data_IF_460410440544
#
_entry.id   IF_460410440544
#
_cell.length_a   1.000
_cell.length_b   1.000
_cell.length_c   1.000
_cell.angle_alpha   90.00
_cell.angle_beta   90.00
_cell.angle_gamma   90.00
#
_symmetry.space_group_name_H-M   'P 1'
#
loop_
_entity.id
_entity.type
_entity.pdbx_description
1 polymer ?
#
# COMPACT_ATOMS: atom_id res chain seq x y z
N UNK A 1 -9.73 -12.53 -4.62
CA UNK A 1 -8.53 -12.67 -5.83
C UNK A 1 -7.91 -11.31 -5.82
N UNK A 2 -6.47 -11.54 -5.70
CA UNK A 2 -5.69 -10.26 -5.55
C UNK A 2 -5.91 -9.34 -7.19
N UNK A 3 -6.46 -8.63 -7.13
CA UNK A 3 -6.26 -7.23 -8.58
C UNK A 3 -4.88 -7.54 -8.70
N UNK A 4 -4.28 -8.04 -9.49
CA UNK A 4 -2.83 -8.05 -10.13
C UNK A 4 -2.43 -6.78 -10.41
N UNK A 5 -3.14 -5.54 -11.02
CA UNK A 5 -2.94 -4.38 -10.89
C UNK A 5 -2.51 -3.93 -10.23
N UNK A 6 -3.17 -3.70 -8.82
CA UNK A 6 -2.65 -2.74 -7.85
C UNK A 6 -1.10 -3.09 -7.36
N UNK A 7 -1.28 -4.62 -7.15
CA UNK A 7 0.53 -5.23 -6.38
C UNK A 7 1.18 -5.00 -7.29
N UNK A 8 0.93 -5.15 -8.99
CA UNK A 8 1.46 -4.51 -10.08
C UNK A 8 2.51 -2.89 -9.98
N UNK A 9 1.57 -2.51 -9.71
CA UNK A 9 1.53 -0.60 -9.43
C UNK A 9 2.53 -0.35 -8.48
N UNK A 10 2.23 -1.14 -6.71
CA UNK A 10 3.05 -0.68 -5.86
C UNK A 10 4.62 -1.44 -6.17
N UNK A 11 4.44 -2.39 -6.91
CA UNK A 11 5.71 -2.65 -7.30
C UNK A 11 6.74 -1.98 -8.16
N UNK A 12 5.90 -0.93 -9.29
CA UNK A 12 6.58 -0.58 -10.02
C UNK A 12 7.18 0.99 -9.59
N UNK A 13 6.25 1.30 -8.46
CA UNK A 13 6.30 2.22 -7.84
C UNK A 13 7.74 2.26 -6.77
N UNK A 14 7.92 0.81 -6.27
CA UNK A 14 8.97 0.82 -5.33
C UNK A 14 10.14 0.61 -6.25
N UNK A 15 10.05 0.04 -7.16
CA UNK A 15 11.22 -0.31 -8.73
C UNK A 15 12.02 0.80 -9.26
N UNK A 16 10.95 1.98 -9.49
CA UNK A 16 11.23 3.27 -10.12
C UNK A 16 11.61 4.28 -9.11
N UNK A 17 11.46 4.04 -7.83
CA UNK A 17 12.42 4.87 -6.44
C UNK A 17 13.50 4.21 -6.36
N UNK A 18 13.64 3.09 -6.03
CA UNK A 18 14.70 2.84 -6.31
C UNK A 18 15.62 3.27 -7.36
N UNK A 19 15.35 3.15 -8.11
CA UNK A 19 15.88 3.37 -9.74
C UNK A 19 16.68 4.83 -9.95
N UNK A 20 15.52 5.65 -9.61
CA UNK A 20 15.61 7.05 -9.28
C UNK A 20 16.89 7.63 -8.12
N UNK A 21 17.38 6.89 -7.10
CA UNK A 21 18.50 7.32 -6.81
C UNK A 21 18.15 8.34 -5.96
N UNK A 22 17.26 9.01 -4.84
CA UNK A 22 17.75 9.94 -3.94
C UNK A 22 17.48 10.79 -4.37
N UNK A 23 16.92 11.51 -5.67
CA UNK A 23 17.04 13.17 -6.03
C UNK A 23 15.53 13.60 -5.43
N UNK A 24 14.50 13.08 -5.07
CA UNK A 24 13.18 13.47 -4.74
C UNK A 24 12.38 13.09 -3.91
N UNK A 25 12.31 13.48 -3.01
CA UNK A 25 11.82 13.38 -1.23
C UNK A 25 10.38 13.49 -1.79
N UNK A 26 9.82 13.42 -2.72
CA UNK A 26 7.96 13.34 -3.40
C UNK A 26 7.79 11.98 -2.49
N UNK A 27 6.82 12.32 -2.01
CA UNK A 27 6.01 11.32 -1.28
C UNK A 27 4.54 10.59 -2.42
N UNK A 28 5.25 9.17 -2.80
CA UNK A 28 4.34 8.89 -3.58
C UNK A 28 2.98 8.52 -3.40
N UNK A 29 1.89 9.06 -3.62
CA UNK A 29 0.67 8.60 -3.37
C UNK A 29 0.23 7.34 -4.20
N UNK A 30 -0.60 6.21 -3.35
CA UNK A 30 -0.80 4.79 -4.39
C UNK A 30 -2.59 4.94 -3.73
N UNK A 31 -3.17 4.74 -4.85
CA UNK A 31 -4.65 4.71 -4.69
C UNK A 31 -4.81 2.83 -4.31
N UNK A 32 -6.11 2.55 -3.88
CA UNK A 32 -6.17 1.68 -3.56
C UNK A 32 -7.95 1.18 -3.06
N UNK A 33 -8.37 0.18 -3.88
CA UNK A 33 -9.91 -0.52 -3.22
C UNK A 33 -9.80 -0.63 -2.00
N UNK A 34 -10.80 -1.04 -1.02
CA UNK A 34 -10.92 -1.58 0.07
C UNK A 34 -10.89 -3.47 0.30
N UNK A 35 -11.83 -3.54 -0.97
CA UNK A 35 -11.88 -4.51 -1.21
C UNK A 35 -10.75 -5.99 -1.29
N UNK A 36 -9.49 -4.69 -1.95
CA UNK A 36 -7.88 -4.98 -2.46
C UNK A 36 -6.90 -5.56 -1.34
N UNK A 37 -7.83 -5.09 -0.12
CA UNK A 37 -7.04 -4.98 1.24
C UNK A 37 -7.32 -6.14 2.18
N UNK A 38 -8.31 -6.90 1.49
CA UNK A 38 -9.09 -8.30 2.19
C UNK A 38 -7.97 -9.22 1.85
N UNK A 39 -6.90 -8.95 1.82
CA UNK A 39 -5.94 -10.33 1.01
C UNK A 39 -5.26 -10.30 2.23
N UNK A 40 -4.93 -12.16 2.62
CA UNK A 40 -4.23 -12.39 3.76
C UNK A 40 -3.19 -11.94 3.64
N UNK A 41 -2.27 -11.49 2.51
CA UNK A 41 -0.97 -11.43 2.43
C UNK A 41 -0.64 -9.93 2.10
N UNK A 42 -1.22 -8.84 1.82
CA UNK A 42 -0.85 -7.88 1.34
C UNK A 42 0.12 -7.39 2.19
N UNK A 43 -0.24 -7.33 3.31
CA UNK A 43 0.55 -6.60 4.25
C UNK A 43 2.32 -6.94 4.30
N UNK A 44 2.19 -7.91 3.90
CA UNK A 44 3.58 -9.19 3.85
C UNK A 44 3.82 -9.14 2.39
N UNK A 45 3.24 -8.74 1.43
CA UNK A 45 3.73 -8.06 0.25
C UNK A 45 4.57 -6.52 0.70
N UNK A 46 3.65 -5.98 1.17
CA UNK A 46 3.93 -4.32 1.27
C UNK A 46 5.34 -3.94 2.10
N UNK A 47 5.51 -5.00 2.73
CA UNK A 47 7.13 -5.18 3.37
C UNK A 47 7.66 -5.77 2.53
N UNK A 48 7.65 -6.94 1.86
CA UNK A 48 8.65 -7.54 1.16
C UNK A 48 9.01 -6.67 0.27
N UNK A 49 8.63 -5.65 -0.78
CA UNK A 49 8.58 -4.91 -1.35
C UNK A 49 9.23 -3.61 -0.70
N UNK A 50 8.53 -3.06 -0.01
CA UNK A 50 9.85 -2.11 0.89
C UNK A 50 11.31 -2.20 1.21
N UNK A 51 11.68 -3.57 1.74
CA UNK A 51 12.65 -4.02 1.83
C UNK A 51 13.54 -4.31 0.80
N UNK A 52 13.43 -5.21 -0.31
CA UNK A 52 13.62 -5.09 -1.50
C UNK A 52 13.94 -4.42 -1.94
N UNK A 53 13.32 -3.33 -2.08
CA UNK A 53 13.23 -2.12 -2.87
C UNK A 53 14.45 -0.88 -2.28
N UNK A 54 14.73 -1.22 -0.81
CA UNK A 54 14.82 -0.16 0.52
C UNK A 54 14.01 1.03 -0.11
N UNK A 55 13.25 1.23 0.07
CA UNK A 55 11.61 2.31 -0.47
C UNK A 55 11.58 2.62 1.31
N UNK A 56 11.53 3.51 1.96
CA UNK A 56 11.16 4.00 3.15
C UNK A 56 9.49 4.17 3.29
N UNK A 57 9.19 3.74 4.22
CA UNK A 57 7.52 3.68 4.23
C UNK A 57 7.24 4.97 4.22
N UNK A 58 7.71 5.95 4.72
CA UNK A 58 7.02 7.57 4.82
C UNK A 58 7.52 8.23 3.25
N UNK A 59 8.01 7.31 2.59
CA UNK A 59 7.97 7.78 1.11
C UNK A 59 6.75 7.44 -0.06
N UNK A 60 5.94 6.38 0.88
CA UNK A 60 4.64 6.07 0.53
C UNK A 60 3.35 6.80 1.13
N UNK A 61 1.98 6.90 0.33
CA UNK A 61 0.91 7.26 0.93
C UNK A 61 -0.40 6.28 0.42
N UNK A 62 -0.93 5.36 0.85
CA UNK A 62 -1.93 4.57 0.52
C UNK A 62 -3.26 5.31 0.89
N UNK A 63 -3.85 5.45 -0.30
CA UNK A 63 -4.98 6.01 -0.37
C UNK A 63 -5.90 5.18 -0.54
N UNK A 64 -6.67 4.72 0.36
CA UNK A 64 -7.86 3.79 0.38
C UNK A 64 -9.38 3.73 0.49
N UNK A 65 -9.76 4.12 -1.20
CA UNK A 65 -11.25 3.80 -1.77
C UNK A 65 -12.19 3.07 -0.53
N UNK A 66 -13.11 3.27 0.20
CA UNK A 66 -13.96 2.13 0.71
C UNK A 66 -14.79 1.89 -0.43
N UNK A 67 -14.85 1.23 -1.12
CA UNK A 67 -15.56 0.22 -2.14
C UNK A 67 -16.39 -0.89 -1.81
N UNK A 68 -16.57 -1.73 -0.37
CA UNK A 68 -17.23 -2.40 0.03
C UNK A 68 -18.20 -2.10 1.13
N UNK A 69 -19.56 -2.79 1.00
CA UNK A 69 -20.75 -2.32 1.75
C UNK A 69 -19.89 -3.14 3.41
N UNK A 70 -20.62 -2.72 4.01
CA UNK A 70 -20.45 -2.89 5.60
C UNK A 70 -19.61 -4.47 5.66
N UNK A 71 -20.07 -5.37 5.11
CA UNK A 71 -19.47 -6.71 6.31
C UNK A 71 -17.60 -7.07 5.83
N UNK A 72 -17.43 -6.59 4.89
CA UNK A 72 -15.58 -6.46 4.77
C UNK A 72 -14.84 -5.36 4.93
N UNK A 73 -15.53 -4.57 5.91
CA UNK A 73 -14.73 -3.36 6.43
C UNK A 73 -14.13 -3.56 7.53
N UNK A 74 -13.99 -4.61 8.23
CA UNK A 74 -13.91 -4.62 9.80
C UNK A 74 -12.26 -5.47 9.27
N UNK A 75 -12.49 -6.16 8.49
CA UNK A 75 -11.01 -7.21 8.17
C UNK A 75 -10.08 -6.33 7.54
N UNK A 76 -10.89 -5.90 6.62
CA UNK A 76 -9.98 -4.23 5.99
C UNK A 76 -8.91 -3.73 6.85
N UNK A 77 -9.77 -3.03 7.90
CA UNK A 77 -9.29 -2.42 9.07
C UNK A 77 -8.02 -2.77 9.28
N UNK A 78 -7.73 -3.74 10.11
CA UNK A 78 -7.07 -4.66 10.82
C UNK A 78 -5.92 -4.66 9.81
N UNK A 79 -5.59 -4.89 8.66
CA UNK A 79 -4.92 -4.93 7.67
C UNK A 79 -4.00 -3.06 7.49
N UNK A 80 -5.06 -2.08 7.15
CA UNK A 80 -4.42 -1.20 7.33
C UNK A 80 -3.73 -0.63 8.43
N UNK A 81 -4.29 -1.07 9.80
CA UNK A 81 -3.84 -0.56 11.09
C UNK A 81 -1.94 -1.30 10.90
N UNK A 82 -2.26 -2.69 10.44
CA UNK A 82 -0.73 -3.23 10.07
C UNK A 82 -0.11 -2.35 9.14
N UNK A 83 -0.48 -1.93 8.32
CA UNK A 83 0.22 -1.16 7.17
C UNK A 83 0.51 0.09 7.67
N UNK A 84 0.13 1.05 8.56
CA UNK A 84 0.18 2.16 9.39
C UNK A 84 1.65 1.63 10.65
N UNK A 85 1.38 0.51 10.95
CA UNK A 85 1.86 0.42 12.26
C UNK A 85 3.84 0.13 11.33
N UNK A 86 3.90 -0.09 10.22
CA UNK A 86 5.36 0.08 9.85
C UNK A 86 5.52 1.61 9.24
N UNK A 87 4.60 2.14 9.87
CA UNK A 87 5.20 3.65 9.06
C UNK A 87 5.01 4.34 7.60
N UNK A 88 4.24 3.42 6.74
CA UNK A 88 3.56 4.16 6.01
C UNK A 88 2.23 4.84 5.82
N UNK A 89 2.25 5.80 5.54
CA UNK A 89 0.83 7.07 5.58
C UNK A 89 -0.60 6.50 4.77
N UNK A 90 -1.49 6.23 5.62
CA UNK A 90 -2.42 5.37 5.12
C UNK A 90 -4.05 6.62 5.46
N UNK A 91 -4.25 6.72 4.45
CA UNK A 91 -5.69 7.69 3.80
C UNK A 91 -7.23 7.02 3.83
N UNK A 92 -8.17 6.98 4.99
CA UNK A 92 -9.55 6.68 4.23
C UNK A 92 -9.98 7.53 3.28
N UNK A 93 -10.62 7.13 2.06
CA UNK A 93 -11.16 7.49 0.98
C UNK A 93 -12.70 7.33 1.01
N UNK A 94 -13.38 8.46 1.30
CA UNK A 94 -14.89 7.86 0.89
C UNK A 94 -15.41 8.11 -0.68
#
# INVERSE_FOLDING_TARGET
>A
MLNMLDALALKLVCEEKTRRKEANKEVVVLRFCLSHLVFSNFFSFVKILLERFSVRSNELRFEVVNDMGGEGYSASIKDIEKIKSIGVDVRLCN
#
